data_IF_986143690417
#
_entry.id   IF_986143690417
#
_cell.length_a   1.000
_cell.length_b   1.000
_cell.length_c   1.000
_cell.angle_alpha   90.00
_cell.angle_beta   90.00
_cell.angle_gamma   90.00
#
_symmetry.space_group_name_H-M   'P 1'
#
loop_
_entity.id
_entity.type
_entity.pdbx_description
1 polymer ?
#
# COMPACT_ATOMS: atom_id res chain seq x y z
N UNK A 1 86.92 -15.25 -32.20
CA UNK A 1 85.66 -16.17 -30.95
C UNK A 1 84.64 -15.54 -31.06
N UNK A 2 83.83 -17.13 -30.41
CA UNK A 2 82.46 -17.15 -30.76
C UNK A 2 81.67 -17.07 -29.66
N UNK A 3 80.88 -16.69 -29.43
CA UNK A 3 79.87 -16.72 -27.47
C UNK A 3 78.74 -17.42 -28.30
N UNK A 4 78.81 -18.58 -27.90
CA UNK A 4 77.33 -19.24 -28.00
C UNK A 4 76.82 -19.22 -27.27
N UNK A 5 75.59 -18.13 -27.27
CA UNK A 5 74.02 -18.03 -25.69
C UNK A 5 73.24 -19.48 -25.54
N UNK A 6 73.42 -20.34 -24.54
CA UNK A 6 72.84 -21.34 -24.23
C UNK A 6 71.15 -20.52 -24.04
N UNK A 7 69.92 -21.07 -24.51
CA UNK A 7 69.16 -21.09 -24.45
C UNK A 7 68.49 -21.91 -23.23
N UNK A 8 68.22 -21.11 -22.47
CA UNK A 8 67.35 -22.31 -21.06
C UNK A 8 65.96 -22.63 -21.25
N UNK A 9 65.73 -24.28 -21.71
CA UNK A 9 64.47 -24.76 -22.30
C UNK A 9 63.30 -24.90 -20.68
N UNK A 10 62.54 -24.12 -21.00
CA UNK A 10 61.38 -23.87 -19.97
C UNK A 10 60.73 -24.95 -20.55
N UNK A 11 60.31 -26.01 -19.41
CA UNK A 11 59.51 -27.25 -19.54
C UNK A 11 58.45 -26.55 -19.01
N UNK A 12 57.32 -26.43 -19.82
CA UNK A 12 55.75 -26.23 -19.56
C UNK A 12 55.35 -27.83 -19.43
N UNK A 13 55.44 -28.23 -18.20
CA UNK A 13 54.30 -29.18 -17.93
C UNK A 13 52.91 -28.89 -18.28
N UNK A 14 52.16 -29.07 -19.07
CA UNK A 14 50.74 -29.57 -19.73
C UNK A 14 50.07 -30.04 -18.17
N UNK A 15 49.63 -29.46 -17.44
CA UNK A 15 49.02 -29.51 -15.95
C UNK A 15 46.88 -29.70 -17.23
N UNK A 16 46.74 -30.99 -17.07
CA UNK A 16 45.26 -30.93 -17.90
C UNK A 16 44.56 -31.70 -16.57
N UNK A 17 43.30 -31.27 -16.53
CA UNK A 17 42.18 -31.71 -15.59
C UNK A 17 42.03 -33.44 -16.01
N UNK A 18 41.56 -34.13 -14.92
CA UNK A 18 40.93 -35.81 -15.46
C UNK A 18 39.65 -35.68 -15.41
N UNK A 19 39.33 -36.51 -16.19
CA UNK A 19 37.55 -36.78 -16.31
C UNK A 19 37.05 -36.57 -14.76
N UNK A 20 37.14 -37.14 -14.08
CA UNK A 20 36.99 -37.23 -12.92
C UNK A 20 36.89 -35.99 -11.47
N UNK A 21 37.83 -35.67 -12.05
CA UNK A 21 37.72 -33.44 -11.33
C UNK A 21 36.93 -33.06 -11.55
N UNK A 22 37.13 -32.86 -13.16
CA UNK A 22 35.59 -32.59 -13.74
C UNK A 22 34.13 -32.93 -13.62
N UNK A 23 33.86 -34.31 -13.10
CA UNK A 23 32.97 -34.99 -12.88
C UNK A 23 32.64 -33.74 -11.92
N UNK A 24 33.24 -34.09 -10.70
CA UNK A 24 33.10 -33.95 -9.12
C UNK A 24 33.23 -32.37 -8.81
N UNK A 25 33.57 -31.34 -10.01
CA UNK A 25 33.65 -30.04 -9.78
C UNK A 25 31.98 -29.66 -10.30
N UNK A 26 31.55 -30.08 -11.79
CA UNK A 26 30.54 -29.71 -12.07
C UNK A 26 29.20 -30.42 -11.02
N UNK A 27 29.33 -32.02 -10.77
CA UNK A 27 28.63 -31.90 -9.68
C UNK A 27 28.35 -30.71 -8.01
N UNK A 28 29.88 -30.49 -7.54
CA UNK A 28 29.50 -29.47 -6.66
C UNK A 28 29.05 -28.43 -6.96
N UNK A 29 29.24 -27.77 -8.33
CA UNK A 29 28.80 -26.62 -8.69
C UNK A 29 27.20 -26.63 -8.72
N UNK A 30 26.68 -27.68 -9.38
CA UNK A 30 25.00 -27.48 -9.63
C UNK A 30 24.32 -27.53 -7.93
N UNK A 31 25.56 -28.62 -6.95
CA UNK A 31 25.06 -28.42 -6.03
C UNK A 31 24.40 -27.08 -5.08
N UNK A 32 25.87 -26.08 -5.02
CA UNK A 32 25.89 -24.93 -4.53
C UNK A 32 24.90 -23.92 -5.50
N UNK A 33 24.97 -23.86 -6.83
CA UNK A 33 23.75 -22.98 -7.61
C UNK A 33 22.61 -23.49 -7.01
N UNK A 34 22.33 -24.69 -7.10
CA UNK A 34 20.66 -25.03 -6.64
C UNK A 34 20.07 -24.37 -5.09
N UNK A 35 20.88 -24.54 -4.42
CA UNK A 35 20.73 -23.79 -3.07
C UNK A 35 20.23 -22.18 -3.23
N UNK A 36 21.78 -21.54 -3.96
CA UNK A 36 21.62 -20.12 -4.35
C UNK A 36 20.41 -19.92 -4.94
N UNK A 37 19.53 -20.43 -5.90
CA UNK A 37 18.96 -20.15 -6.63
C UNK A 37 17.15 -20.00 -5.83
N UNK A 38 17.17 -20.58 -4.56
CA UNK A 38 16.51 -20.76 -3.55
C UNK A 38 16.32 -19.60 -3.01
N UNK A 39 17.57 -18.90 -2.87
CA UNK A 39 17.78 -17.43 -1.72
C UNK A 39 16.95 -16.53 -3.37
N UNK A 40 17.47 -16.86 -4.73
CA UNK A 40 16.93 -15.30 -5.10
C UNK A 40 15.22 -15.73 -5.68
N UNK A 41 14.85 -16.57 -5.60
CA UNK A 41 13.64 -17.07 -5.69
C UNK A 41 12.45 -16.15 -4.21
N UNK A 42 13.03 -16.53 -3.45
CA UNK A 42 12.75 -15.94 -2.30
C UNK A 42 12.46 -14.33 -2.01
N UNK A 43 13.74 -13.92 -2.49
CA UNK A 43 13.80 -12.09 -2.56
C UNK A 43 12.80 -11.94 -3.83
N UNK A 44 12.84 -12.59 -4.90
CA UNK A 44 11.69 -11.81 -5.83
C UNK A 44 10.31 -12.05 -5.43
N UNK A 45 9.98 -13.36 -4.81
CA UNK A 45 8.55 -13.03 -3.98
C UNK A 45 8.72 -11.85 -3.10
N UNK A 46 9.38 -11.77 -1.85
CA UNK A 46 9.33 -11.03 -1.19
C UNK A 46 9.04 -9.41 -2.24
N UNK A 47 10.00 -9.19 -2.89
CA UNK A 47 9.94 -8.10 -4.00
C UNK A 47 8.13 -7.86 -4.31
N UNK A 48 7.57 -9.17 -4.98
CA UNK A 48 6.47 -8.89 -5.65
C UNK A 48 5.27 -8.70 -4.62
N UNK A 49 5.42 -9.72 -3.31
CA UNK A 49 4.41 -8.99 -2.16
C UNK A 49 5.14 -7.55 -1.63
N UNK A 50 5.78 -7.16 -2.05
CA UNK A 50 6.31 -5.71 -1.00
C UNK A 50 5.30 -4.41 -2.30
N UNK A 51 5.43 -4.71 -3.85
CA UNK A 51 4.83 -3.80 -4.70
C UNK A 51 3.38 -3.94 -4.21
N UNK A 52 2.97 -5.10 -4.26
CA UNK A 52 1.57 -5.09 -3.80
C UNK A 52 0.81 -4.68 -2.94
N UNK A 53 1.77 -4.23 -1.43
CA UNK A 53 1.41 -3.69 -0.64
C UNK A 53 1.41 -2.18 -1.13
N UNK A 54 2.29 -1.62 -1.35
CA UNK A 54 2.82 -0.18 -1.76
C UNK A 54 1.68 0.30 -2.85
N UNK A 55 1.18 -0.67 -4.12
CA UNK A 55 0.37 0.01 -5.23
C UNK A 55 -1.34 0.13 -3.99
N UNK A 56 -1.67 -1.18 -3.18
CA UNK A 56 -2.48 -0.35 -2.38
C UNK A 56 -2.95 0.54 -1.33
N UNK A 57 -1.31 0.74 -0.79
CA UNK A 57 -1.25 1.86 0.49
C UNK A 57 -1.46 3.33 -0.84
N UNK A 58 -0.80 3.06 -1.86
CA UNK A 58 -0.29 4.36 -2.57
C UNK A 58 -2.01 4.49 -2.89
N UNK A 59 -2.78 3.50 -3.74
CA UNK A 59 -4.24 3.92 -3.94
C UNK A 59 -5.22 4.46 -2.80
N UNK A 60 -4.72 4.01 -1.52
CA UNK A 60 -5.70 4.11 -0.18
C UNK A 60 -5.14 5.59 0.46
N UNK A 61 -3.82 5.90 0.11
CA UNK A 61 -3.63 7.31 0.25
C UNK A 61 -3.99 8.64 -0.49
N UNK A 62 -3.97 8.04 -1.70
CA UNK A 62 -4.60 8.92 -2.43
C UNK A 62 -6.13 9.16 -2.49
N UNK A 63 -7.29 8.20 -2.09
CA UNK A 63 -8.73 8.78 -1.83
C UNK A 63 -8.29 8.77 -0.13
N UNK A 64 -8.01 8.92 1.05
CA UNK A 64 -7.60 9.26 2.30
C UNK A 64 -7.20 10.83 1.80
N UNK A 65 -6.41 11.45 1.07
CA UNK A 65 -5.96 12.49 1.18
C UNK A 65 -6.99 13.33 0.50
N UNK A 66 -7.57 12.81 -0.38
CA UNK A 66 -8.87 13.56 -1.08
C UNK A 66 -10.17 13.86 -0.31
N UNK A 67 -10.21 13.03 0.86
CA UNK A 67 -11.08 12.66 1.99
C UNK A 67 -10.77 13.65 2.97
N UNK A 68 -9.92 13.68 2.83
CA UNK A 68 -9.61 14.85 4.31
C UNK A 68 -9.60 16.29 3.92
N UNK A 69 -9.06 16.35 2.75
CA UNK A 69 -9.23 17.69 2.35
C UNK A 69 -10.42 17.95 1.96
N UNK A 70 -11.10 17.52 1.85
CA UNK A 70 -12.89 17.68 1.65
C UNK A 70 -13.56 17.49 2.99
N UNK A 71 -13.06 16.74 3.90
CA UNK A 71 -13.63 16.91 5.65
C UNK A 71 -13.11 18.52 6.03
N UNK A 72 -11.80 18.69 5.55
CA UNK A 72 -10.89 20.10 6.21
C UNK A 72 -11.37 20.96 5.62
N UNK A 73 -12.07 21.38 4.75
CA UNK A 73 -12.65 22.65 4.00
C UNK A 73 -14.11 22.40 4.09
N UNK A 74 -14.54 21.34 4.52
CA UNK A 74 -16.19 20.99 4.54
C UNK A 74 -16.85 21.56 5.13
N UNK A 75 -17.88 21.98 5.42
CA UNK A 75 -19.27 22.34 7.02
C UNK A 75 -20.05 21.70 6.79
N UNK A 76 -20.85 21.60 8.17
CA UNK A 76 -22.06 20.73 8.52
C UNK A 76 -21.96 18.88 8.22
N UNK A 77 -20.79 18.65 9.20
CA UNK A 77 -21.14 17.48 8.89
C UNK A 77 -22.18 16.88 9.64
N UNK A 78 -22.59 15.53 8.44
CA UNK A 78 -23.67 14.89 9.25
C UNK A 78 -23.25 13.58 9.15
N UNK A 79 -24.25 12.57 9.71
CA UNK A 79 -24.31 11.15 9.90
C UNK A 79 -25.53 10.70 9.97
N UNK A 80 -26.06 9.49 9.06
CA UNK A 80 -27.09 8.62 10.01
C UNK A 80 -27.52 8.35 11.21
N UNK A 81 -26.79 8.19 12.41
CA UNK A 81 -26.92 8.43 13.54
C UNK A 81 -26.25 9.62 13.98
N UNK A 82 -27.44 10.62 14.95
CA UNK A 82 -26.47 11.92 15.13
C UNK A 82 -25.16 11.76 16.11
N UNK A 83 -25.01 12.77 15.66
CA UNK A 83 -22.93 13.12 16.13
C UNK A 83 -21.81 11.66 15.89
N UNK A 84 -22.47 11.06 14.80
CA UNK A 84 -21.32 9.71 15.05
C UNK A 84 -20.30 9.34 15.98
N UNK A 85 -21.10 9.28 17.25
CA UNK A 85 -20.45 9.30 18.63
C UNK A 85 -19.99 7.56 18.80
N UNK A 86 -20.50 6.84 17.80
CA UNK A 86 -20.01 5.41 18.02
C UNK A 86 -19.39 5.07 16.90
N UNK A 87 -19.26 5.59 15.97
CA UNK A 87 -18.97 5.57 14.39
C UNK A 87 -19.77 5.20 13.86
N UNK A 88 -19.94 5.91 12.20
CA UNK A 88 -20.58 6.10 11.34
C UNK A 88 -19.84 5.06 9.97
N UNK A 89 -20.45 4.54 9.13
CA UNK A 89 -19.76 4.13 8.28
C UNK A 89 -20.34 5.00 7.05
N UNK A 90 -20.90 5.88 7.54
CA UNK A 90 -21.24 6.83 6.13
C UNK A 90 -20.87 8.72 6.47
N UNK A 91 -20.86 9.12 5.94
CA UNK A 91 -20.19 10.87 6.69
C UNK A 91 -21.02 11.81 5.97
N UNK A 92 -21.63 12.69 5.95
CA UNK A 92 -21.88 13.48 4.92
C UNK A 92 -21.38 15.46 5.15
N UNK A 93 -21.22 15.73 4.38
CA UNK A 93 -20.69 17.29 4.47
C UNK A 93 -21.00 18.05 3.42
N UNK A 94 -21.00 19.26 3.90
CA UNK A 94 -21.32 20.30 2.54
C UNK A 94 -19.94 20.97 2.08
N UNK A 95 -19.38 21.20 1.07
CA UNK A 95 -18.66 21.21 0.09
C UNK A 95 -18.56 23.00 0.83
N UNK A 96 -17.81 23.84 0.40
CA UNK A 96 -17.30 25.47 0.51
C UNK A 96 -17.99 26.09 -0.66
N UNK A 97 -18.29 25.03 -2.01
CA UNK A 97 -19.25 25.32 -3.29
C UNK A 97 -20.67 25.00 -2.84
N UNK A 98 -20.89 24.55 -1.49
CA UNK A 98 -22.63 24.39 -1.36
C UNK A 98 -23.17 23.02 -1.92
N UNK A 99 -21.61 22.27 -2.95
CA UNK A 99 -22.36 20.63 -3.13
C UNK A 99 -22.55 20.30 -1.89
N UNK A 100 -23.39 18.65 -1.50
CA UNK A 100 -23.67 18.10 -0.66
C UNK A 100 -22.48 16.79 -0.93
N UNK A 101 -21.67 16.59 -0.26
CA UNK A 101 -21.08 15.45 -0.43
C UNK A 101 -21.30 14.47 0.37
N UNK A 102 -21.39 12.94 0.17
CA UNK A 102 -21.55 12.10 0.64
C UNK A 102 -20.14 11.06 0.77
N UNK A 103 -19.76 10.38 1.84
CA UNK A 103 -19.10 8.98 1.85
C UNK A 103 -19.27 7.60 2.56
N UNK A 104 -19.55 7.02 1.79
CA UNK A 104 -19.80 5.59 2.80
C UNK A 104 -19.30 4.04 1.98
N UNK A 105 -19.57 3.28 3.12
CA UNK A 105 -19.09 2.10 2.64
C UNK A 105 -20.06 1.29 1.56
N UNK A 106 -20.14 0.64 0.77
CA UNK A 106 -20.95 -0.03 0.43
C UNK A 106 -20.59 -1.28 -0.61
N UNK A 107 -20.78 -2.23 -0.81
CA UNK A 107 -20.46 -3.34 -1.36
C UNK A 107 -18.25 -3.87 -1.33
N UNK A 108 -18.40 -3.67 0.36
CA UNK A 108 -16.92 -3.23 0.58
C UNK A 108 -16.09 -2.51 -0.28
N UNK A 109 -16.72 -1.50 -0.65
CA UNK A 109 -15.93 -0.63 -1.47
C UNK A 109 -15.95 1.06 -1.21
N UNK A 110 -15.22 2.08 -0.68
CA UNK A 110 -15.52 3.35 -0.68
C UNK A 110 -15.89 4.08 -1.49
N UNK A 111 -17.44 4.84 -1.44
CA UNK A 111 -18.03 5.43 -2.67
C UNK A 111 -18.13 6.77 -1.92
N UNK A 112 -18.01 7.90 -3.21
CA UNK A 112 -18.44 9.00 -3.32
C UNK A 112 -19.93 9.91 -3.58
N UNK A 113 -20.16 10.62 -3.17
CA UNK A 113 -21.53 11.15 -4.09
C UNK A 113 -21.17 12.83 -4.12
N UNK A 114 -21.02 13.31 -4.62
CA UNK A 114 -21.38 14.94 -4.83
C UNK A 114 -22.28 15.48 -5.43
N UNK A 115 -23.32 14.92 -5.92
CA UNK A 115 -24.77 15.67 -5.68
C UNK A 115 -25.88 14.63 -4.57
N UNK A 116 -25.63 14.92 -3.20
CA UNK A 116 -26.52 14.27 -2.41
C UNK A 116 -27.09 13.35 -2.32
N UNK A 117 -26.26 12.43 -2.92
CA UNK A 117 -26.55 10.75 -2.61
C UNK A 117 -27.36 10.14 -4.40
N UNK A 118 -27.56 11.02 -5.74
CA UNK A 118 -27.88 10.72 -6.52
C UNK A 118 -27.28 9.70 -7.44
N UNK A 119 -26.04 10.04 -7.05
CA UNK A 119 -24.96 9.08 -7.78
C UNK A 119 -23.49 8.65 -6.82
N UNK A 120 -23.02 7.64 -6.93
CA UNK A 120 -21.91 7.02 -6.06
C UNK A 120 -20.80 6.83 -7.30
N UNK A 121 -19.57 7.20 -7.25
CA UNK A 121 -18.62 6.41 -7.88
C UNK A 121 -17.80 5.85 -6.69
N UNK A 122 -16.92 4.99 -6.97
CA UNK A 122 -16.10 4.33 -5.65
C UNK A 122 -14.35 4.72 -6.18
N UNK A 123 -14.39 5.20 -4.84
CA UNK A 123 -13.22 6.26 -4.85
C UNK A 123 -11.72 5.18 -4.52
N UNK A 124 -12.05 4.07 -4.21
CA UNK A 124 -10.77 3.16 -4.30
C UNK A 124 -10.78 1.83 -5.12
N UNK A 125 -9.51 1.48 -5.52
CA UNK A 125 -9.23 0.46 -6.52
C UNK A 125 -10.05 -0.64 -6.57
N UNK A 126 -10.38 -1.32 -7.82
CA UNK A 126 -11.03 -2.61 -8.08
C UNK A 126 -10.54 -3.70 -6.96
N UNK A 127 -9.18 -3.66 -7.10
CA UNK A 127 -8.16 -4.53 -6.38
C UNK A 127 -8.33 -4.30 -4.40
N UNK A 128 -9.19 -3.48 -4.06
CA UNK A 128 -9.16 -3.26 -2.78
C UNK A 128 -10.21 -3.81 -2.27
N UNK A 129 -10.61 -4.24 -1.16
CA UNK A 129 -11.64 -4.88 -0.29
C UNK A 129 -11.91 -4.07 1.11
N UNK A 130 -12.42 -3.10 1.47
CA UNK A 130 -12.88 -2.38 2.83
C UNK A 130 -13.96 -3.41 3.24
N UNK A 131 -13.30 -4.05 4.33
CA UNK A 131 -14.12 -4.82 5.27
C UNK A 131 -14.61 -3.75 6.13
N UNK A 132 -14.30 -2.61 6.86
CA UNK A 132 -14.54 -1.89 8.09
C UNK A 132 -14.27 0.04 7.66
N UNK A 133 -15.37 0.53 7.63
CA UNK A 133 -15.04 2.38 7.57
C UNK A 133 -15.44 2.76 8.54
N UNK A 134 -15.09 3.75 9.50
CA UNK A 134 -15.85 4.41 10.58
C UNK A 134 -15.72 5.90 10.27
N UNK A 135 -16.16 6.46 10.67
CA UNK A 135 -16.46 7.84 10.99
C UNK A 135 -16.26 8.41 12.08
N UNK A 136 -15.84 8.85 13.32
CA UNK A 136 -16.41 9.45 14.31
C UNK A 136 -16.14 11.20 14.45
N UNK A 137 -17.60 11.98 14.80
CA UNK A 137 -16.93 13.21 14.69
C UNK A 137 -16.95 13.41 16.15
N UNK A 138 -15.47 14.61 16.23
CA UNK A 138 -15.66 15.03 18.14
C UNK A 138 -15.04 16.25 18.01
N UNK A 139 -16.17 16.97 18.83
CA UNK A 139 -16.05 18.41 18.88
C UNK A 139 -17.40 18.99 18.02
N UNK A 140 -18.22 18.52 17.49
CA UNK A 140 -19.12 18.72 16.86
C UNK A 140 -20.19 19.40 18.24
N UNK A 141 -20.20 20.10 18.75
CA UNK A 141 -21.50 20.64 19.62
C UNK A 141 -21.71 22.35 19.38
N UNK A 142 -23.12 22.36 19.03
CA UNK A 142 -22.95 23.90 18.46
C UNK A 142 -23.04 25.13 19.46
N UNK A 143 -21.89 25.81 19.31
CA UNK A 143 -21.53 27.00 20.08
C UNK A 143 -21.03 26.56 21.49
N UNK A 144 -19.99 26.00 21.43
CA UNK A 144 -18.73 25.24 22.40
C UNK A 144 -17.45 25.91 22.21
N UNK A 145 -17.03 26.38 20.73
CA UNK A 145 -16.08 26.92 20.02
C UNK A 145 -14.77 25.86 19.95
N UNK A 146 -15.17 25.04 20.18
CA UNK A 146 -14.42 23.50 19.75
C UNK A 146 -14.36 23.47 17.96
N UNK A 147 -13.22 23.00 17.45
CA UNK A 147 -13.13 22.88 16.20
C UNK A 147 -13.41 21.23 15.84
N UNK A 148 -14.17 21.04 15.58
CA UNK A 148 -14.69 19.77 14.64
C UNK A 148 -13.63 18.85 14.33
N UNK A 149 -13.23 17.67 14.41
CA UNK A 149 -12.74 16.85 14.12
C UNK A 149 -12.86 15.45 13.44
N UNK A 150 -12.75 15.24 12.39
CA UNK A 150 -13.02 13.91 11.74
C UNK A 150 -11.89 12.92 11.99
N UNK A 151 -12.63 11.83 12.81
CA UNK A 151 -11.21 10.48 12.89
C UNK A 151 -11.67 9.95 11.99
N UNK A 152 -10.83 9.08 10.78
CA UNK A 152 -11.41 8.09 9.80
C UNK A 152 -10.66 7.04 9.80
N UNK A 153 -11.38 5.73 10.68
CA UNK A 153 -11.00 4.21 10.29
C UNK A 153 -11.37 3.67 9.23
N UNK A 154 -9.97 2.76 8.82
CA UNK A 154 -10.14 2.01 7.43
C UNK A 154 -9.75 0.83 7.86
N UNK A 155 -10.45 -0.35 8.07
CA UNK A 155 -10.02 -1.64 7.64
C UNK A 155 -10.00 -2.07 6.52
N UNK A 156 -9.35 -2.83 6.10
CA UNK A 156 -9.43 -3.85 4.00
C UNK A 156 -8.22 -5.03 4.43
N UNK A 157 -8.28 -5.64 3.36
CA UNK A 157 -7.07 -6.21 2.12
C UNK A 157 -7.26 -5.37 0.43
N UNK A 158 -6.03 -5.56 0.27
CA UNK A 158 -5.64 -6.02 -1.04
C UNK A 158 -5.54 -7.06 -1.77
N UNK A 159 -5.23 -7.46 -3.10
CA UNK A 159 -5.63 -8.39 -3.48
C UNK A 159 -6.30 -9.77 -3.64
N UNK A 160 -6.23 -10.94 -4.62
CA UNK A 160 -7.58 -11.30 -5.45
C UNK A 160 -7.30 -12.86 -4.86
N UNK A 161 -6.19 -13.38 -4.50
CA UNK A 161 -5.58 -14.70 -3.94
C UNK A 161 -5.41 -14.97 -2.56
N UNK A 162 -6.04 -15.45 -2.11
CA UNK A 162 -5.52 -15.63 -0.05
C UNK A 162 -4.28 -15.66 -0.16
N UNK A 163 -3.34 -16.67 -0.32
CA UNK A 163 -2.30 -16.33 -0.18
C UNK A 163 -1.24 -15.21 -0.50
N UNK A 164 -1.75 -14.12 -1.12
CA UNK A 164 -1.30 -13.11 -1.22
C UNK A 164 -2.11 -11.50 -1.04
N UNK A 165 -2.86 -12.16 -0.33
CA UNK A 165 -3.31 -11.16 0.50
C UNK A 165 -2.61 -10.32 1.24
N UNK A 166 -2.60 -8.59 1.12
CA UNK A 166 -1.76 -7.29 2.09
C UNK A 166 -3.36 -6.85 2.77
N UNK A 167 -3.27 -7.23 3.72
CA UNK A 167 -3.93 -6.27 5.34
C UNK A 167 -3.95 -5.15 5.50
N UNK A 168 -4.44 -4.23 5.86
CA UNK A 168 -4.31 -2.96 5.88
C UNK A 168 -5.10 -2.25 6.95
N UNK A 169 -4.57 -1.72 7.89
CA UNK A 169 -5.24 -0.73 8.90
C UNK A 169 -5.24 0.65 8.87
N UNK A 170 -5.92 1.77 8.58
CA UNK A 170 -5.59 3.20 8.54
C UNK A 170 -6.19 3.68 9.23
N UNK A 171 -5.61 5.20 10.19
CA UNK A 171 -6.38 5.31 10.95
C UNK A 171 -6.04 7.29 10.58
N UNK A 172 -6.44 8.40 10.17
CA UNK A 172 -6.39 10.15 10.51
C UNK A 172 -6.77 10.71 11.31
N UNK A 173 -6.84 11.62 11.50
CA UNK A 173 -7.38 12.41 12.16
C UNK A 173 -7.52 13.70 11.44
N UNK A 174 -8.89 14.21 11.33
CA UNK A 174 -8.65 15.37 10.08
C UNK A 174 -9.21 16.71 11.11
N UNK A 175 -8.95 18.06 11.14
CA UNK A 175 -9.37 18.75 11.85
C UNK A 175 -10.14 19.88 10.89
N UNK A 176 -11.22 20.60 11.04
CA UNK A 176 -12.07 21.33 10.42
C UNK A 176 -11.43 23.04 9.83
N UNK A 177 -11.06 23.50 8.87
CA UNK A 177 -10.33 24.82 8.99
C UNK A 177 -10.88 25.86 9.31
N UNK A 178 -12.38 25.66 8.58
CA UNK A 178 -13.14 26.90 9.02
C UNK A 178 -13.84 27.02 10.28
N UNK A 179 -13.61 28.29 10.95
CA UNK A 179 -14.32 28.39 12.22
C UNK A 179 -15.78 28.31 11.96
N UNK A 180 -16.40 27.80 13.44
CA UNK A 180 -17.83 27.22 13.66
C UNK A 180 -18.03 29.34 13.84
N UNK A 181 -18.86 30.14 12.96
CA UNK A 181 -18.81 31.59 12.92
C UNK A 181 -20.80 31.63 13.06
#
# INVERSE_FOLDING_TARGET
MKEEVARKKVSRHKQGFTLVELLVAVSLFLVIMTISLGAVISVLNAGRKSRAIKDVMTNLNFALEVMAREIKFGKNYGCSIALCSNGDSQISLTSSAGASIIYRLNNNKIEKSTNGGSTYLAVTAPEITVQNLKFYILGYQVSDGAQPRVLIMIRGYGGNKPSAQSSFILQTTVSQRELDS
#
